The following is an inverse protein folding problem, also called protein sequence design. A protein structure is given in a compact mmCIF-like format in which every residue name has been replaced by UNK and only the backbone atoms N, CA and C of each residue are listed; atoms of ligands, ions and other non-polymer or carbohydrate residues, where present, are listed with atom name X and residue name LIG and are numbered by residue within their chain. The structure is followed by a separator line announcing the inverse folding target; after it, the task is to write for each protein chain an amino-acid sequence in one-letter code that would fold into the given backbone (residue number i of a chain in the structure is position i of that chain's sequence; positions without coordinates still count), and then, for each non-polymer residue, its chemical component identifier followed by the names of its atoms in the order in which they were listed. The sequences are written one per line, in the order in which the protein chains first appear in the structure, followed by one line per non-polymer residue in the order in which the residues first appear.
data_IF_133742493982
#
_entry.id   IF_133742493982
#
_cell.length_a   1.000
_cell.length_b   1.000
_cell.length_c   1.000
_cell.angle_alpha   90.00
_cell.angle_beta   90.00
_cell.angle_gamma   90.00
#
_symmetry.space_group_name_H-M   'P 1'
#
loop_
_entity.id
_entity.type
_entity.pdbx_description
1 polymer ?
#
# COMPACT_ATOMS: atom_id res chain seq x y z
N UNK A 1 24.47 -29.84 -2.28
CA UNK A 1 25.66 -29.69 -1.61
C UNK A 1 25.96 -28.65 -0.39
N UNK A 2 26.67 -29.00 0.81
CA UNK A 2 26.30 -27.99 1.85
C UNK A 2 27.38 -26.70 1.55
N UNK A 3 26.70 -25.61 1.88
CA UNK A 3 26.84 -24.32 1.64
C UNK A 3 26.25 -23.79 3.52
N UNK A 4 27.36 -23.14 3.99
CA UNK A 4 26.70 -22.67 5.34
C UNK A 4 26.01 -23.85 6.28
N UNK A 5 26.48 -24.76 6.50
CA UNK A 5 26.03 -25.47 7.80
C UNK A 5 24.29 -25.74 7.70
N UNK A 6 23.46 -25.46 6.72
CA UNK A 6 22.70 -25.89 5.91
C UNK A 6 22.28 -26.70 5.25
N UNK A 7 21.43 -27.97 5.45
CA UNK A 7 21.28 -29.14 4.51
C UNK A 7 20.71 -28.39 3.05
N UNK A 8 21.45 -28.17 1.86
CA UNK A 8 20.93 -28.15 0.66
C UNK A 8 20.47 -29.44 -0.30
N UNK A 9 19.28 -29.39 -0.96
CA UNK A 9 19.16 -30.61 -1.55
C UNK A 9 18.68 -29.69 -2.77
N UNK A 10 19.20 -30.20 -4.20
CA UNK A 10 19.29 -29.44 -5.29
C UNK A 10 17.73 -30.16 -5.85
N UNK A 11 17.00 -30.04 -6.57
CA UNK A 11 16.25 -31.16 -7.00
C UNK A 11 16.06 -30.29 -8.60
N UNK A 12 16.33 -31.67 -9.52
CA UNK A 12 16.56 -31.30 -10.90
C UNK A 12 15.17 -32.44 -11.63
N UNK A 13 15.05 -33.16 -10.94
CA UNK A 13 13.60 -34.06 -11.39
C UNK A 13 12.26 -33.82 -10.66
N UNK A 14 11.56 -32.77 -11.44
CA UNK A 14 10.30 -31.79 -11.09
C UNK A 14 9.31 -32.77 -11.74
N UNK A 15 8.42 -33.24 -11.28
CA UNK A 15 7.49 -34.20 -11.95
C UNK A 15 6.11 -32.92 -12.38
N UNK A 16 6.43 -31.80 -11.82
CA UNK A 16 5.03 -30.36 -11.94
C UNK A 16 5.74 -29.65 -11.05
N UNK A 17 5.40 -28.10 -11.95
CA UNK A 17 5.89 -26.85 -11.32
C UNK A 17 4.80 -25.95 -11.86
N UNK A 18 4.08 -25.44 -10.78
CA UNK A 18 2.69 -24.55 -10.64
C UNK A 18 3.91 -23.24 -10.21
N UNK A 19 3.72 -21.50 -10.80
CA UNK A 19 4.13 -21.00 -10.54
C UNK A 19 3.01 -19.44 -10.96
N UNK A 20 2.84 -18.73 -9.29
CA UNK A 20 1.78 -17.78 -9.99
C UNK A 20 1.79 -16.77 -9.52
N UNK A 21 1.83 -15.85 -11.21
CA UNK A 21 2.00 -14.94 -11.99
C UNK A 21 2.17 -13.80 -10.77
N UNK A 22 3.29 -12.98 -11.11
CA UNK A 22 3.88 -11.72 -10.53
C UNK A 22 2.84 -10.52 -10.57
N UNK A 23 1.47 -10.83 -9.66
CA UNK A 23 0.36 -9.87 -10.24
C UNK A 23 -0.06 -8.73 -8.74
N UNK A 24 0.25 -7.40 -9.78
CA UNK A 24 -0.23 -6.29 -9.15
C UNK A 24 -1.31 -5.50 -9.37
N UNK A 25 -2.66 -6.05 -9.64
CA UNK A 25 -4.18 -5.73 -10.26
C UNK A 25 -4.96 -6.30 -9.78
N UNK A 26 -4.56 -6.98 -8.67
CA UNK A 26 -5.90 -8.08 -8.45
C UNK A 26 -7.25 -7.23 -7.94
N UNK A 27 -8.61 -7.92 -8.37
CA UNK A 27 -9.80 -7.59 -8.21
C UNK A 27 -10.42 -6.84 -7.08
N UNK A 28 -9.45 -6.91 -5.85
CA UNK A 28 -10.35 -7.28 -4.46
C UNK A 28 -8.74 -6.04 -3.96
N UNK A 29 -8.53 -4.47 -4.59
CA UNK A 29 -8.13 -3.73 -4.02
C UNK A 29 -7.53 -3.34 -2.68
N UNK A 30 -6.77 -4.59 -2.27
CA UNK A 30 -6.01 -4.31 -1.29
C UNK A 30 -4.54 -5.15 -1.23
N UNK A 31 -4.28 -6.04 -2.24
CA UNK A 31 -3.28 -6.89 -2.24
C UNK A 31 -2.49 -7.19 -3.36
N UNK A 32 -1.64 -6.98 -3.69
CA UNK A 32 -0.34 -7.67 -4.52
C UNK A 32 -0.75 -9.21 -3.84
N UNK A 33 -0.87 -10.00 -5.00
CA UNK A 33 -0.62 -11.45 -4.54
C UNK A 33 0.51 -11.88 -4.40
N UNK A 34 0.12 -12.31 -3.15
CA UNK A 34 1.48 -13.51 -2.68
C UNK A 34 1.55 -14.57 -3.76
N UNK A 35 2.70 -14.19 -4.14
CA UNK A 35 2.74 -15.62 -4.86
C UNK A 35 3.45 -17.11 -4.82
N UNK A 36 2.69 -18.21 -4.73
CA UNK A 36 2.94 -19.39 -4.37
C UNK A 36 4.06 -20.07 -5.39
N UNK A 37 4.75 -20.94 -4.97
CA UNK A 37 5.19 -21.96 -6.10
C UNK A 37 5.05 -23.26 -5.25
N UNK A 38 4.39 -24.20 -6.23
CA UNK A 38 4.01 -25.67 -5.89
C UNK A 38 5.46 -26.59 -7.01
N UNK A 39 5.31 -27.26 -6.14
CA UNK A 39 6.24 -28.40 -6.91
C UNK A 39 6.30 -29.59 -6.45
N UNK A 40 5.92 -30.86 -7.28
CA UNK A 40 5.29 -32.10 -6.96
C UNK A 40 6.79 -32.70 -7.22
N UNK A 41 7.58 -33.30 -6.50
CA UNK A 41 8.27 -34.24 -6.73
C UNK A 41 8.68 -35.59 -5.80
N UNK A 42 9.20 -36.37 -6.73
CA UNK A 42 9.78 -37.63 -5.85
C UNK A 42 9.80 -37.78 -4.24
N UNK A 43 9.46 -38.45 -3.56
CA UNK A 43 9.59 -38.66 -2.10
C UNK A 43 11.05 -39.22 -1.82
N UNK A 44 11.86 -38.50 -2.01
CA UNK A 44 13.25 -39.77 -1.47
C UNK A 44 13.21 -39.48 -0.11
N UNK A 45 14.47 -40.75 0.38
CA UNK A 45 14.44 -40.34 1.65
C UNK A 45 14.93 -39.23 2.94
N UNK A 46 16.23 -38.90 1.69
CA UNK A 46 16.60 -37.42 1.96
C UNK A 46 15.90 -36.10 1.96
N UNK A 47 14.37 -36.08 1.00
CA UNK A 47 13.80 -35.45 1.51
C UNK A 47 12.50 -35.33 2.41
N UNK A 48 11.89 -36.65 2.44
CA UNK A 48 11.29 -37.21 4.02
C UNK A 48 11.87 -36.63 4.97
N UNK A 49 13.17 -37.06 5.47
CA UNK A 49 13.99 -37.24 6.36
C UNK A 49 14.08 -35.37 6.98
N UNK A 50 13.87 -34.22 5.59
CA UNK A 50 14.19 -33.15 5.60
C UNK A 50 12.76 -32.91 6.42
N UNK A 51 11.30 -33.40 5.74
CA UNK A 51 9.86 -32.63 6.30
C UNK A 51 9.92 -33.03 7.43
N UNK A 52 10.21 -34.66 7.52
CA UNK A 52 9.01 -35.35 8.36
C UNK A 52 10.42 -35.26 9.57
N UNK A 53 11.38 -35.13 9.42
CA UNK A 53 12.47 -35.29 10.70
C UNK A 53 12.42 -36.29 11.75
N UNK A 54 13.25 -36.50 12.70
CA UNK A 54 13.47 -37.60 13.62
C UNK A 54 12.85 -36.54 14.75
N UNK A 55 12.91 -35.67 15.00
CA UNK A 55 12.54 -34.42 16.07
C UNK A 55 11.03 -33.46 16.02
N UNK A 56 10.08 -34.11 16.87
CA UNK A 56 8.87 -32.96 16.75
C UNK A 56 9.83 -31.67 17.73
N UNK A 57 9.92 -30.84 17.24
CA UNK A 57 10.43 -29.97 17.70
C UNK A 57 10.17 -28.45 16.93
N UNK A 58 8.77 -28.48 16.70
CA UNK A 58 8.40 -27.38 15.83
C UNK A 58 8.25 -26.40 16.98
N UNK A 59 8.80 -25.09 16.51
CA UNK A 59 8.21 -23.55 16.72
C UNK A 59 7.64 -22.88 15.70
N UNK A 60 6.51 -22.01 15.46
CA UNK A 60 6.57 -20.71 14.79
C UNK A 60 5.54 -20.98 13.55
N UNK A 61 5.22 -22.27 13.72
CA UNK A 61 3.84 -22.71 12.23
C UNK A 61 5.20 -22.50 10.95
N UNK A 62 6.30 -22.58 11.20
CA UNK A 62 7.35 -22.53 9.78
C UNK A 62 7.87 -23.20 10.06
N UNK A 63 8.52 -23.93 9.29
CA UNK A 63 9.98 -25.23 8.98
C UNK A 63 10.90 -24.18 7.93
N UNK A 64 11.65 -23.80 8.17
CA UNK A 64 12.65 -23.24 7.90
C UNK A 64 13.40 -23.91 6.34
N UNK A 65 12.52 -24.20 5.68
CA UNK A 65 13.00 -24.78 4.07
C UNK A 65 12.44 -23.30 3.26
N UNK A 66 13.88 -22.69 2.78
CA UNK A 66 13.62 -21.75 1.44
C UNK A 66 13.89 -22.77 0.41
N UNK A 67 13.00 -22.33 -0.75
CA UNK A 67 13.38 -22.31 -1.92
C UNK A 67 13.43 -21.51 -2.86
N UNK A 68 14.68 -21.88 -3.64
CA UNK A 68 14.98 -21.11 -5.07
C UNK A 68 14.20 -21.43 -6.40
N UNK A 69 13.71 -20.60 -7.07
CA UNK A 69 13.45 -21.46 -8.32
C UNK A 69 14.60 -20.86 -9.30
N UNK A 70 15.41 -21.52 -10.04
CA UNK A 70 16.05 -21.16 -11.44
C UNK A 70 15.41 -21.06 -12.54
N UNK A 71 16.28 -20.70 -13.56
CA UNK A 71 15.72 -20.85 -15.26
C UNK A 71 17.01 -21.35 -15.51
N UNK A 72 17.11 -21.55 -17.21
CA UNK A 72 18.15 -22.44 -17.66
C UNK A 72 19.47 -21.94 -17.59
N UNK A 73 19.52 -20.68 -17.30
CA UNK A 73 20.79 -19.57 -17.43
C UNK A 73 21.14 -19.67 -15.72
N UNK A 74 20.10 -20.03 -15.04
CA UNK A 74 20.66 -19.90 -13.31
C UNK A 74 20.28 -18.65 -12.76
N UNK A 75 19.66 -18.08 -13.30
CA UNK A 75 19.06 -16.53 -12.81
C UNK A 75 17.69 -16.84 -11.89
N UNK A 76 17.59 -16.23 -10.51
CA UNK A 76 16.71 -16.28 -9.93
C UNK A 76 15.23 -16.23 -10.16
N UNK A 77 14.18 -16.72 -10.84
CA UNK A 77 12.98 -16.44 -10.93
C UNK A 77 12.12 -16.40 -9.92
N UNK A 78 12.44 -17.45 -8.75
CA UNK A 78 11.54 -17.03 -7.53
C UNK A 78 12.35 -17.10 -6.27
N UNK A 79 12.01 -17.22 -4.91
CA UNK A 79 12.38 -17.05 -3.77
C UNK A 79 11.18 -16.93 -2.40
N UNK A 80 10.98 -18.28 -2.13
CA UNK A 80 10.21 -18.22 -1.13
C UNK A 80 10.23 -19.34 -0.10
N UNK A 81 9.67 -19.35 1.06
CA UNK A 81 9.39 -20.15 2.49
C UNK A 81 8.15 -21.23 2.42
N UNK A 82 8.61 -22.21 3.12
CA UNK A 82 7.50 -23.15 3.04
C UNK A 82 6.88 -22.96 4.39
N UNK A 83 5.79 -22.81 4.86
CA UNK A 83 4.83 -23.02 5.92
C UNK A 83 4.88 -24.26 6.45
N UNK A 84 4.87 -24.12 7.81
CA UNK A 84 4.59 -25.87 8.49
C UNK A 84 3.37 -26.57 7.91
N UNK A 85 3.74 -27.67 7.09
CA UNK A 85 2.88 -28.81 6.71
C UNK A 85 2.26 -27.92 5.47
N UNK A 86 3.06 -27.43 4.86
CA UNK A 86 2.69 -26.80 3.32
C UNK A 86 3.23 -27.68 2.78
N UNK A 87 2.90 -28.90 2.82
CA UNK A 87 3.23 -30.13 1.63
C UNK A 87 2.07 -31.31 2.09
N UNK A 88 1.91 -32.12 0.75
CA UNK A 88 0.97 -33.15 0.58
C UNK A 88 1.61 -34.33 0.29
N UNK A 89 1.67 -35.34 0.96
CA UNK A 89 2.47 -36.74 0.18
C UNK A 89 1.26 -37.81 -0.46
N UNK A 90 1.61 -37.72 -1.59
CA UNK A 90 0.61 -38.89 -2.33
C UNK A 90 1.23 -40.48 -2.58
N UNK A 91 0.06 -41.40 -2.67
CA UNK A 91 0.94 -42.69 -2.63
C UNK A 91 0.53 -43.34 -3.93
N UNK A 92 1.44 -43.41 -4.92
CA UNK A 92 1.22 -43.54 -6.38
C UNK A 92 1.54 -45.85 -6.06
N UNK A 93 2.28 -46.02 -4.97
CA UNK A 93 2.64 -47.56 -4.93
C UNK A 93 3.56 -47.45 -3.43
N UNK A 94 3.33 -48.67 -2.80
CA UNK A 94 3.96 -49.20 -1.14
C UNK A 94 5.60 -48.56 -1.58
N UNK A 95 6.06 -48.33 -2.72
CA UNK A 95 7.29 -48.18 -3.14
C UNK A 95 7.62 -46.81 -3.77
N UNK A 96 6.52 -46.10 -4.45
CA UNK A 96 6.48 -44.82 -4.77
C UNK A 96 5.53 -43.63 -4.17
N UNK A 97 6.09 -42.90 -3.83
CA UNK A 97 5.42 -41.95 -3.29
C UNK A 97 5.85 -40.20 -3.97
N UNK A 98 4.97 -39.28 -4.29
CA UNK A 98 5.12 -38.48 -4.49
C UNK A 98 4.82 -37.22 -3.87
N UNK A 99 5.39 -36.09 -3.33
CA UNK A 99 5.47 -34.91 -2.79
C UNK A 99 5.06 -33.63 -2.94
N UNK A 100 3.88 -32.98 -2.99
CA UNK A 100 3.81 -31.61 -3.49
C UNK A 100 4.67 -30.53 -2.49
N UNK A 101 5.48 -29.56 -2.80
CA UNK A 101 5.26 -28.40 -1.91
C UNK A 101 5.28 -27.48 -2.18
N UNK A 102 4.44 -26.95 -1.16
CA UNK A 102 4.22 -25.29 -1.54
C UNK A 102 5.04 -24.80 -0.75
N UNK A 103 5.67 -23.35 -1.72
CA UNK A 103 6.11 -22.09 -0.81
C UNK A 103 5.55 -20.84 -1.26
N UNK A 104 5.19 -20.07 -0.28
CA UNK A 104 5.35 -18.44 -0.60
C UNK A 104 6.24 -17.78 -0.47
N UNK A 105 6.18 -16.70 -1.52
CA UNK A 105 7.02 -15.75 -1.35
C UNK A 105 7.29 -15.09 -0.25
N UNK A 106 8.77 -14.11 -0.32
CA UNK A 106 8.55 -13.13 0.75
C UNK A 106 7.65 -12.19 0.95
N UNK A 107 6.96 -11.46 -0.31
CA UNK A 107 5.30 -11.04 0.26
C UNK A 107 4.64 -11.57 0.78
N UNK A 108 4.52 -12.96 0.77
CA UNK A 108 3.60 -13.86 1.67
C UNK A 108 3.83 -14.29 2.80
N UNK A 109 5.32 -14.21 3.11
CA UNK A 109 5.72 -14.35 4.60
C UNK A 109 5.70 -13.08 4.83
N UNK A 110 5.53 -11.81 4.67
CA UNK A 110 5.75 -10.61 5.40
C UNK A 110 3.50 -10.48 5.94
N UNK A 111 3.21 -10.28 4.55
CA UNK A 111 1.46 -10.32 4.98
C UNK A 111 1.08 -11.30 6.44
N UNK A 112 2.06 -12.68 5.97
CA UNK A 112 1.12 -13.37 7.41
C UNK A 112 2.13 -13.04 8.62
N UNK A 113 3.23 -12.44 8.75
CA UNK A 113 3.64 -12.44 9.66
C UNK A 113 2.96 -10.84 10.39
N UNK A 114 2.57 -10.18 9.51
CA UNK A 114 1.68 -8.76 9.48
C UNK A 114 0.24 -9.31 10.19
N UNK A 115 -0.04 -10.35 9.91
CA UNK A 115 -1.70 -10.37 10.24
C UNK A 115 -1.84 -10.56 12.25
N UNK A 116 -0.96 -10.81 12.21
CA UNK A 116 -0.62 -10.99 13.82
C UNK A 116 0.15 -10.23 14.48
N UNK A 117 0.29 -8.84 14.54
CA UNK A 117 1.14 -7.40 14.07
C UNK A 117 -0.08 -6.89 14.69
N UNK A 118 0.27 -5.28 15.48
CA UNK A 118 -0.66 -4.27 15.43
C UNK A 118 0.39 -3.34 15.12
N UNK A 119 -0.04 -2.31 15.07
CA UNK A 119 0.45 -0.71 14.76
C UNK A 119 0.11 0.07 15.05
N UNK A 120 0.32 0.98 15.80
CA UNK A 120 0.44 1.97 16.74
C UNK A 120 0.40 3.24 15.64
N UNK A 121 -0.52 4.28 15.77
CA UNK A 121 -1.10 5.37 15.00
C UNK A 121 -0.77 6.43 15.92
N UNK A 122 0.24 7.31 16.23
CA UNK A 122 0.23 8.47 17.47
C UNK A 122 -0.13 9.65 17.21
N UNK A 123 0.22 9.69 15.89
CA UNK A 123 -0.44 11.15 15.05
C UNK A 123 -2.15 11.09 14.39
N UNK A 124 -2.42 12.13 13.88
CA UNK A 124 -3.72 12.42 13.35
C UNK A 124 -3.55 12.60 12.25
N UNK A 125 -2.35 12.68 11.60
CA UNK A 125 -2.00 12.51 10.34
C UNK A 125 -0.29 12.03 9.65
N UNK A 126 -0.75 11.06 8.59
CA UNK A 126 0.62 10.27 8.38
C UNK A 126 1.07 10.91 6.95
N UNK A 127 1.96 10.46 6.75
CA UNK A 127 2.19 9.91 4.91
C UNK A 127 2.17 8.60 5.29
N UNK A 128 1.63 8.08 4.03
CA UNK A 128 0.98 6.83 3.72
C UNK A 128 2.65 6.03 3.23
N UNK A 129 3.28 7.08 2.23
CA UNK A 129 4.31 5.79 2.02
C UNK A 129 5.32 5.80 2.99
N UNK A 130 5.92 6.75 3.94
CA UNK A 130 6.44 6.32 5.01
C UNK A 130 5.93 5.43 6.02
N UNK A 131 4.53 5.29 6.15
CA UNK A 131 4.22 4.53 7.09
C UNK A 131 4.19 2.90 6.95
N UNK A 132 3.99 3.22 5.29
CA UNK A 132 4.14 1.32 4.62
C UNK A 132 5.50 0.93 4.61
N UNK A 133 6.60 1.76 4.74
CA UNK A 133 8.19 1.71 4.82
C UNK A 133 8.45 1.18 6.57
N UNK A 134 7.29 1.57 7.21
CA UNK A 134 7.80 1.52 8.68
C UNK A 134 7.39 0.41 9.39
N UNK A 135 5.81 0.17 8.36
CA UNK A 135 4.83 -1.31 8.74
C UNK A 135 5.65 -2.69 8.58
N UNK A 136 6.49 -2.21 7.27
CA UNK A 136 7.08 -3.56 6.52
C UNK A 136 8.67 -3.62 7.51
N UNK A 137 9.15 -2.19 7.79
CA UNK A 137 10.38 -2.86 8.90
C UNK A 137 10.20 -3.71 10.30
N UNK A 138 8.54 -2.81 10.81
CA UNK A 138 8.26 -3.73 12.24
C UNK A 138 8.03 -4.80 11.61
N UNK A 139 7.66 -5.04 10.99
CA UNK A 139 7.10 -6.52 10.94
C UNK A 139 8.75 -7.81 10.43
N UNK A 140 9.32 -7.32 9.84
CA UNK A 140 10.52 -7.69 9.57
C UNK A 140 11.44 -7.88 11.05
N UNK A 141 11.55 -6.09 11.43
CA UNK A 141 12.71 -6.33 12.48
C UNK A 141 11.62 -5.77 13.90
N UNK A 142 10.99 -6.90 14.19
CA UNK A 142 9.96 -6.16 15.38
C UNK A 142 10.65 -5.85 16.94
N UNK A 143 9.91 -5.68 17.25
CA UNK A 143 10.60 -4.71 18.73
C UNK A 143 10.40 -5.42 20.13
N UNK A 144 11.32 -5.80 21.21
CA UNK A 144 10.82 -6.75 21.87
C UNK A 144 10.07 -6.62 22.93
N UNK A 145 9.24 -5.03 22.97
CA UNK A 145 8.18 -5.05 23.78
C UNK A 145 6.86 -5.12 23.33
N UNK A 146 6.54 -5.68 22.09
CA UNK A 146 5.54 -6.50 21.51
C UNK A 146 5.04 -7.41 22.14
N UNK A 147 3.23 -7.54 22.61
CA UNK A 147 2.98 -8.89 23.75
C UNK A 147 3.60 -10.00 22.38
N UNK A 148 3.95 -11.35 22.67
CA UNK A 148 3.64 -12.16 22.14
C UNK A 148 2.94 -12.75 21.65
N UNK A 149 2.56 -12.88 20.52
CA UNK A 149 1.34 -13.70 19.48
C UNK A 149 1.23 -15.31 20.16
N UNK A 150 0.09 -15.24 19.90
CA UNK A 150 -0.57 -16.55 20.41
C UNK A 150 0.39 -17.60 19.69
N UNK A 151 0.50 -17.12 18.52
CA UNK A 151 1.47 -18.35 17.50
C UNK A 151 3.16 -18.31 17.30
N UNK A 152 4.02 -17.35 17.67
CA UNK A 152 5.26 -17.26 17.72
C UNK A 152 5.52 -15.59 18.56
N UNK A 153 7.00 -15.74 18.88
CA UNK A 153 7.43 -14.69 19.94
C UNK A 153 8.08 -13.61 18.99
N UNK A 154 8.46 -12.59 19.35
CA UNK A 154 9.27 -11.73 18.66
C UNK A 154 10.70 -12.34 18.28
N UNK A 155 11.27 -13.25 19.44
CA UNK A 155 12.90 -13.36 19.02
C UNK A 155 12.40 -14.76 17.64
N UNK A 156 11.17 -15.41 17.86
CA UNK A 156 11.50 -16.22 16.68
C UNK A 156 11.44 -15.44 15.07
N UNK A 157 10.98 -14.64 15.19
CA UNK A 157 10.81 -13.45 14.00
C UNK A 157 11.80 -13.10 13.73
N UNK A 158 12.68 -12.55 14.24
CA UNK A 158 14.24 -11.97 14.83
C UNK A 158 15.41 -13.34 13.73
N UNK A 159 14.56 -14.33 14.61
CA UNK A 159 15.70 -15.80 14.22
C UNK A 159 15.69 -15.99 12.97
N UNK A 160 13.98 -16.25 12.00
CA UNK A 160 14.01 -16.49 10.97
C UNK A 160 13.80 -15.28 9.88
N UNK A 161 13.94 -14.01 10.04
CA UNK A 161 14.91 -12.89 9.24
C UNK A 161 16.43 -12.99 9.45
N UNK A 162 16.95 -13.48 10.38
CA UNK A 162 18.69 -13.81 10.19
C UNK A 162 18.74 -15.02 9.34
N UNK A 163 17.75 -16.39 9.32
CA UNK A 163 17.87 -17.34 8.79
C UNK A 163 17.71 -16.52 7.23
N UNK A 164 16.74 -16.33 7.02
CA UNK A 164 16.64 -15.44 5.64
C UNK A 164 17.19 -14.58 5.10
N UNK A 165 17.92 -13.98 5.65
CA UNK A 165 18.66 -12.69 5.55
C UNK A 165 17.92 -11.58 5.38
N UNK A 166 16.95 -11.81 5.60
CA UNK A 166 15.73 -10.46 5.81
C UNK A 166 15.96 -9.25 6.70
N UNK A 167 16.84 -9.08 7.29
CA UNK A 167 17.40 -8.42 7.96
C UNK A 167 18.52 -7.40 7.15
N UNK A 168 18.52 -7.33 6.27
CA UNK A 168 19.75 -7.04 5.34
C UNK A 168 18.55 -6.59 4.25
N UNK A 169 17.74 -6.85 4.32
CA UNK A 169 17.10 -6.46 3.11
C UNK A 169 16.80 -4.95 2.91
N UNK A 170 16.95 -3.91 1.80
CA UNK A 170 16.74 -3.13 1.57
C UNK A 170 15.04 -2.62 1.42
N UNK A 171 14.62 -1.62 2.21
CA UNK A 171 13.00 -1.28 2.00
C UNK A 171 13.64 0.26 1.07
N UNK A 172 12.92 0.37 -0.14
CA UNK A 172 13.25 1.25 -0.60
C UNK A 172 11.96 2.32 -1.17
N UNK A 173 11.61 2.81 -1.37
CA UNK A 173 10.68 4.03 -2.18
C UNK A 173 11.06 4.80 -4.00
N UNK A 174 10.51 3.90 -5.01
CA UNK A 174 10.75 4.46 -6.18
C UNK A 174 9.25 5.47 -6.80
N UNK A 175 8.67 5.65 -5.64
CA UNK A 175 7.40 6.13 -5.63
C UNK A 175 7.26 7.36 -5.83
N UNK A 176 6.60 8.24 -6.93
CA UNK A 176 6.22 9.56 -7.63
C UNK A 176 5.24 9.58 -7.20
N UNK A 177 5.23 10.68 -6.04
CA UNK A 177 4.33 11.45 -5.59
C UNK A 177 3.38 12.75 -6.66
N UNK A 178 3.95 13.23 -7.76
CA UNK A 178 3.60 13.81 -8.65
C UNK A 178 2.68 13.13 -10.11
N UNK A 179 2.98 11.76 -9.95
CA UNK A 179 1.63 11.41 -10.87
C UNK A 179 0.66 11.29 -10.04
N UNK A 180 0.30 11.35 -8.68
CA UNK A 180 -0.80 12.23 -8.27
C UNK A 180 -1.16 13.08 -7.69
N UNK A 181 -1.04 14.07 -8.82
CA UNK A 181 -1.14 15.57 -8.46
C UNK A 181 -1.77 16.13 -9.65
N UNK A 182 -2.62 17.41 -9.74
CA UNK A 182 -3.56 16.93 -8.54
C UNK A 182 -4.79 15.99 -8.14
N UNK A 183 -4.53 15.57 -6.87
CA UNK A 183 -5.88 14.64 -6.34
C UNK A 183 -6.49 16.33 -5.77
N UNK A 184 -8.17 15.85 -6.13
CA UNK A 184 -8.68 16.89 -5.96
C UNK A 184 -9.99 16.53 -4.56
N UNK A 185 -9.71 16.74 -3.91
CA UNK A 185 -11.32 16.67 -2.73
C UNK A 185 -12.23 17.68 -2.99
N UNK A 186 -13.46 17.18 -2.58
CA UNK A 186 -14.24 17.56 -2.48
C UNK A 186 -15.24 18.00 -0.98
N UNK A 187 -15.93 18.65 -0.72
CA UNK A 187 -16.37 18.93 1.02
C UNK A 187 -15.54 18.56 1.45
N UNK A 188 -14.48 18.83 1.89
CA UNK A 188 -13.40 18.30 3.11
C UNK A 188 -13.84 18.97 3.91
N UNK A 189 -14.14 18.55 5.13
CA UNK A 189 -14.24 18.47 6.50
C UNK A 189 -13.44 19.63 6.97
N UNK A 190 -13.47 21.31 6.92
CA UNK A 190 -12.06 22.02 7.99
C UNK A 190 -12.72 21.87 9.54
N UNK A 191 -13.69 22.54 9.27
CA UNK A 191 -14.07 22.58 11.07
C UNK A 191 -16.07 22.96 10.79
N UNK A 192 -16.27 22.21 12.02
CA UNK A 192 -17.27 22.30 12.40
C UNK A 192 -17.89 23.66 13.73
N UNK A 193 -18.16 24.56 13.69
CA UNK A 193 -19.09 25.94 14.49
C UNK A 193 -19.71 25.15 15.50
N UNK A 194 -20.69 24.36 15.61
CA UNK A 194 -21.38 23.41 16.86
C UNK A 194 -20.19 22.69 17.62
N UNK A 195 -18.90 21.88 16.94
CA UNK A 195 -18.40 21.40 18.24
C UNK A 195 -17.37 22.68 18.75
N UNK A 196 -17.68 23.89 18.46
CA UNK A 196 -16.87 24.92 18.94
C UNK A 196 -17.53 25.80 20.45
N UNK A 197 -18.93 25.69 20.12
CA UNK A 197 -19.84 26.15 21.06
C UNK A 197 -19.37 25.50 22.60
N UNK A 198 -19.93 26.70 23.30
CA UNK A 198 -19.75 26.43 25.07
C UNK A 198 -20.91 26.82 25.52
N UNK A 199 -21.62 27.67 24.90
CA UNK A 199 -22.92 28.20 25.42
C UNK A 199 -23.92 28.84 24.37
N UNK A 200 -25.49 29.05 25.04
CA UNK A 200 -25.97 29.51 23.86
C UNK A 200 -26.21 31.39 23.60
N UNK A 201 -25.83 31.48 22.39
CA UNK A 201 -25.73 32.71 21.91
C UNK A 201 -24.98 33.23 20.30
N UNK A 202 -25.03 34.37 19.82
CA UNK A 202 -24.68 34.77 18.38
C UNK A 202 -23.79 34.57 18.19
N UNK A 203 -23.24 33.81 17.44
CA UNK A 203 -21.89 33.07 16.32
C UNK A 203 -21.90 34.09 15.09
N UNK A 204 -20.37 34.31 14.85
CA UNK A 204 -19.91 34.59 13.81
C UNK A 204 -18.68 33.49 13.31
N UNK A 205 -18.67 33.28 12.06
CA UNK A 205 -17.96 32.06 11.68
C UNK A 205 -17.70 32.16 10.32
N UNK A 206 -16.86 32.31 9.74
CA UNK A 206 -15.96 32.76 8.45
C UNK A 206 -14.68 32.85 8.30
N UNK A 207 -14.51 32.86 7.02
CA UNK A 207 -12.93 33.12 6.75
C UNK A 207 -12.52 34.39 6.70
N UNK A 208 -11.59 34.86 7.07
CA UNK A 208 -10.71 35.99 6.36
C UNK A 208 -9.58 35.38 5.71
N UNK A 209 -8.85 36.60 4.65
CA UNK A 209 -7.45 36.45 4.03
C UNK A 209 -6.34 37.37 4.92
N UNK A 210 -5.35 37.16 5.08
CA UNK A 210 -4.96 38.13 5.50
C UNK A 210 -3.00 38.11 5.06
N UNK A 211 -2.93 38.57 3.80
CA UNK A 211 -1.50 38.47 3.19
C UNK A 211 -2.00 36.77 1.94
N UNK A 212 -0.88 36.13 2.37
CA UNK A 212 -1.22 34.73 1.56
C UNK A 212 -1.47 33.82 2.41
N UNK A 213 -1.98 34.30 4.07
CA UNK A 213 -2.97 32.79 4.84
C UNK A 213 -3.88 33.35 4.92
N UNK A 214 -4.68 32.40 5.28
CA UNK A 214 -6.25 32.38 5.28
C UNK A 214 -6.21 31.55 6.92
N UNK A 215 -7.50 32.66 7.53
CA UNK A 215 -7.75 32.48 8.42
C UNK A 215 -9.34 32.00 8.66
N UNK A 216 -9.41 30.81 9.64
CA UNK A 216 -10.97 30.52 10.01
C UNK A 216 -11.47 30.90 11.30
N UNK A 217 -12.24 31.97 11.46
CA UNK A 217 -12.35 32.62 12.69
C UNK A 217 -13.85 32.20 13.69
N UNK A 218 -13.68 31.93 14.45
CA UNK A 218 -15.19 31.55 15.64
C UNK A 218 -15.49 32.43 16.98
N UNK A 219 -16.38 33.15 16.53
CA UNK A 219 -16.90 33.74 17.49
C UNK A 219 -17.65 33.68 18.16
N UNK A 220 -18.20 33.40 19.53
CA UNK A 220 -19.59 33.55 20.36
C UNK A 220 -19.65 34.37 21.13
N UNK A 221 -21.05 34.95 21.18
CA UNK A 221 -21.07 36.03 22.14
C UNK A 221 -22.71 35.98 22.86
N UNK A 222 -22.92 36.14 24.17
CA UNK A 222 -23.71 35.87 25.18
C UNK A 222 -23.99 36.44 26.12
N UNK A 223 -24.49 37.32 26.19
CA UNK A 223 -24.58 38.60 27.38
C UNK A 223 -23.00 39.41 27.91
N UNK A 224 -22.75 38.56 28.82
CA UNK A 224 -21.47 38.77 28.78
C UNK A 224 -20.36 37.67 28.72
N UNK A 225 -20.32 36.41 28.63
CA UNK A 225 -20.15 35.42 28.03
C UNK A 225 -19.29 35.68 26.89
N UNK A 226 -18.31 35.44 26.31
CA UNK A 226 -17.71 35.41 25.49
C UNK A 226 -16.33 34.62 24.61
N UNK A 227 -16.13 34.27 23.54
CA UNK A 227 -15.79 32.96 23.03
C UNK A 227 -15.09 33.49 21.76
N UNK A 228 -13.64 33.10 21.80
CA UNK A 228 -12.76 33.16 20.22
C UNK A 228 -12.04 32.31 20.10
N UNK A 229 -11.80 31.93 18.66
CA UNK A 229 -10.77 31.24 18.27
C UNK A 229 -10.68 31.58 16.82
N UNK A 230 -9.23 31.62 16.34
CA UNK A 230 -8.93 31.85 15.15
C UNK A 230 -7.89 30.66 14.96
N UNK A 231 -8.35 30.26 13.32
CA UNK A 231 -7.46 29.63 13.19
C UNK A 231 -6.63 29.55 12.10
N UNK A 232 -5.51 29.33 11.90
CA UNK A 232 -4.60 29.40 10.46
C UNK A 232 -5.11 28.02 9.59
N UNK A 233 -5.04 27.99 8.25
CA UNK A 233 -5.33 26.99 7.10
C UNK A 233 -4.07 27.48 6.85
N UNK A 234 -3.20 25.87 7.09
CA UNK A 234 -2.22 25.30 6.47
C UNK A 234 -1.87 24.12 5.39
N UNK A 235 -1.23 24.03 4.31
CA UNK A 235 -1.37 23.43 3.27
C UNK A 235 -2.46 22.99 2.53
N UNK A 236 -3.76 23.90 2.41
CA UNK A 236 -4.70 23.87 1.31
C UNK A 236 -5.88 23.24 3.12
N UNK A 237 -5.53 22.41 3.28
CA UNK A 237 -7.39 22.02 4.48
C UNK A 237 -6.52 21.72 6.02
N UNK A 238 -5.01 22.03 6.37
CA UNK A 238 -4.60 21.80 7.86
C UNK A 238 -5.11 22.87 8.46
N UNK A 239 -5.81 22.70 9.72
CA UNK A 239 -6.78 23.64 10.54
C UNK A 239 -5.41 23.66 11.84
N UNK A 240 -4.81 25.13 11.96
CA UNK A 240 -4.45 25.29 13.52
C UNK A 240 -4.67 26.13 14.45
N UNK A 241 -4.98 25.70 15.59
CA UNK A 241 -5.40 26.87 16.42
C UNK A 241 -4.06 27.82 16.46
N UNK A 242 -4.62 29.03 16.39
CA UNK A 242 -3.58 30.17 16.67
C UNK A 242 -3.88 31.16 17.51
N UNK A 243 -4.79 30.90 17.89
CA UNK A 243 -5.49 32.17 18.59
C UNK A 243 -6.92 31.78 19.44
N UNK A 244 -6.72 31.92 20.82
CA UNK A 244 -7.71 31.62 21.74
C UNK A 244 -8.00 32.00 23.11
N UNK A 245 -9.32 32.76 22.68
CA UNK A 245 -9.93 33.89 24.16
C UNK A 245 -11.30 33.30 24.51
N UNK A 246 -11.17 32.56 25.83
CA UNK A 246 -12.42 32.18 26.61
C UNK A 246 -12.63 33.44 27.86
N UNK A 247 -13.80 34.16 28.16
CA UNK A 247 -13.90 34.92 29.01
C UNK A 247 -15.09 34.40 29.70
N UNK A 248 -15.72 34.28 30.79
CA UNK A 248 -17.09 34.42 31.49
C UNK A 248 -17.30 35.53 33.06
N UNK A 249 -17.44 36.53 32.55
CA UNK A 249 -17.43 37.31 33.67
C UNK A 249 -18.29 36.42 34.72
N UNK A 250 -18.09 35.94 35.62
CA UNK A 250 -18.58 35.45 36.88
C UNK A 250 -18.08 36.80 38.10
N UNK A 251 -17.04 37.16 37.55
CA UNK A 251 -16.42 38.65 38.68
C UNK A 251 -16.51 39.81 38.11
N UNK A 252 -17.73 40.33 38.56
CA UNK A 252 -18.43 41.75 38.51
C UNK A 252 -17.60 42.79 38.20
N UNK A 253 -16.59 44.14 37.67
CA UNK A 253 -16.12 45.02 37.43
C UNK A 253 -15.86 45.49 36.49
N UNK A 254 -14.76 44.48 35.35
CA UNK A 254 -14.35 45.04 34.05
C UNK A 254 -14.87 45.05 33.14
N UNK A 255 -16.51 44.27 33.26
CA UNK A 255 -17.11 44.02 31.77
C UNK A 255 -16.91 44.72 31.13
N UNK A 256 -17.47 46.02 31.08
CA UNK A 256 -17.69 47.33 30.04
C UNK A 256 -16.39 48.26 29.16
N UNK A 257 -15.35 47.64 30.09
CA UNK A 257 -14.22 48.38 28.93
C UNK A 257 -13.77 47.49 28.38
N UNK A 258 -13.97 45.92 28.30
CA UNK A 258 -12.96 45.50 27.57
C UNK A 258 -13.39 44.69 26.16
N UNK A 259 -15.27 44.47 26.58
CA UNK A 259 -16.22 44.15 25.59
C UNK A 259 -15.83 44.86 23.97
N UNK A 260 -15.36 46.06 24.36
CA UNK A 260 -15.28 47.04 22.85
C UNK A 260 -14.02 46.78 22.09
N UNK A 261 -13.19 46.33 22.50
CA UNK A 261 -11.46 45.82 22.72
C UNK A 261 -11.37 44.95 21.54
N UNK A 262 -12.41 43.76 22.00
CA UNK A 262 -12.07 42.52 21.44
C UNK A 262 -12.44 42.48 19.85
N UNK A 263 -11.29 41.91 18.84
CA UNK A 263 -11.58 41.86 17.45
C UNK A 263 -13.23 41.50 17.09
N UNK A 264 -13.59 42.27 16.28
CA UNK A 264 -15.34 41.35 15.37
C UNK A 264 -14.53 41.18 14.22
N UNK A 265 -14.04 40.03 13.86
CA UNK A 265 -13.43 39.66 12.64
C UNK A 265 -14.58 40.20 11.26
N UNK A 266 -13.88 40.45 10.07
CA UNK A 266 -14.41 40.53 8.95
C UNK A 266 -14.25 39.39 7.87
N UNK A 267 -15.25 38.54 8.23
CA UNK A 267 -15.39 37.39 7.75
C UNK A 267 -16.25 36.89 6.32
N UNK A 268 -15.23 36.40 5.69
CA UNK A 268 -16.47 36.20 4.60
C UNK A 268 -17.29 34.30 4.50
N UNK A 269 -18.61 34.10 4.12
CA UNK A 269 -18.93 32.67 3.94
C UNK A 269 -18.35 31.94 3.24
N UNK A 270 -17.41 32.39 2.28
CA UNK A 270 -16.69 31.64 1.39
C UNK A 270 -15.52 32.37 0.59
N UNK A 271 -14.08 32.10 0.14
CA UNK A 271 -13.37 32.63 -0.45
C UNK A 271 -12.25 31.98 -1.36
N UNK A 272 -11.65 32.33 -2.49
CA UNK A 272 -11.08 31.51 -3.33
C UNK A 272 -9.73 32.12 -3.33
N UNK A 273 -8.65 30.77 -2.95
CA UNK A 273 -7.27 31.12 -2.89
C UNK A 273 -6.13 29.95 -3.19
N UNK A 274 -5.81 30.35 -4.75
CA UNK A 274 -5.05 30.08 -5.92
C UNK A 274 -6.02 29.19 -6.26
N UNK A 275 -6.08 27.68 -6.60
CA UNK A 275 -6.81 26.42 -6.60
C UNK A 275 -7.71 26.26 -6.00
N UNK A 276 -7.41 26.80 -4.43
CA UNK A 276 -8.38 26.19 -3.34
C UNK A 276 -9.88 26.96 -3.17
N UNK A 277 -10.70 26.55 -2.80
CA UNK A 277 -12.40 26.70 -2.32
C UNK A 277 -12.30 26.83 -1.04
N UNK A 278 -12.77 27.59 -0.56
CA UNK A 278 -13.25 27.87 0.75
C UNK A 278 -14.91 28.00 1.32
N UNK A 279 -15.53 27.71 1.79
CA UNK A 279 -16.59 27.77 1.96
C UNK A 279 -17.68 27.44 3.12
N UNK A 280 -18.46 28.02 3.99
CA UNK A 280 -19.31 27.82 4.80
C UNK A 280 -20.68 27.03 4.70
N UNK A 281 -21.01 26.14 4.82
CA UNK A 281 -23.14 25.57 4.76
C UNK A 281 -22.85 24.82 6.02
N UNK A 282 -24.07 25.56 6.59
CA UNK A 282 -24.95 25.26 7.58
C UNK A 282 -23.78 25.03 9.27
N UNK A 283 -22.92 26.47 9.31
CA UNK A 283 -22.13 26.55 10.13
C UNK A 283 -20.84 25.83 10.22
N UNK A 284 -20.87 25.04 9.24
CA UNK A 284 -19.73 24.20 8.69
C UNK A 284 -18.46 24.77 7.90
N UNK A 285 -17.06 24.84 7.64
CA UNK A 285 -16.27 25.20 7.33
C UNK A 285 -15.82 23.70 6.15
N UNK A 286 -15.69 24.22 5.17
CA UNK A 286 -15.56 22.59 4.14
C UNK A 286 -14.84 23.72 3.03
N UNK A 287 -13.58 22.62 2.38
CA UNK A 287 -12.39 22.69 1.66
C UNK A 287 -12.83 22.06 0.44
N UNK A 288 -12.78 22.82 -0.88
CA UNK A 288 -12.67 22.01 -2.55
C UNK A 288 -11.45 22.38 -2.86
N UNK A 289 -10.63 21.61 -4.04
CA UNK A 289 -9.70 21.66 -4.23
C UNK A 289 -8.36 20.56 -4.19
N UNK A 290 -7.21 20.70 -4.81
CA UNK A 290 -5.78 20.16 -4.71
C UNK A 290 -5.39 19.84 -3.13
N UNK A 291 -5.54 18.24 -3.31
CA UNK A 291 -4.63 17.66 -1.75
C UNK A 291 -3.71 17.05 -2.14
N UNK A 292 -3.09 16.72 -1.48
CA UNK A 292 -1.86 15.89 -0.83
C UNK A 292 -1.63 14.47 -0.61
N UNK A 293 -1.67 13.50 -0.99
CA UNK A 293 -1.30 12.52 0.03
C UNK A 293 0.02 12.57 1.11
N UNK A 294 0.93 13.50 0.96
CA UNK A 294 1.81 13.54 1.95
C UNK A 294 1.50 13.51 3.23
N UNK A 295 -0.01 13.45 3.81
CA UNK A 295 -0.50 14.20 4.71
C UNK A 295 -2.16 13.41 4.75
N UNK A 296 -2.18 12.31 5.07
CA UNK A 296 -3.72 11.43 5.21
C UNK A 296 -4.10 11.91 6.69
N UNK A 297 -5.31 12.20 6.81
CA UNK A 297 -5.77 12.38 8.42
C UNK A 297 -6.42 10.85 8.60
N UNK A 298 -5.72 10.27 10.06
CA UNK A 298 -5.52 9.19 10.66
C UNK A 298 -6.50 9.22 11.87
N UNK A 299 -7.34 8.20 12.21
CA UNK A 299 -7.85 8.19 13.39
C UNK A 299 -6.53 7.47 14.55
N UNK A 300 -5.55 8.09 15.64
CA UNK A 300 -5.57 7.90 16.61
C UNK A 300 -5.37 6.36 17.19
N UNK A 301 -4.86 5.36 17.10
CA UNK A 301 -5.21 4.01 17.86
C UNK A 301 -4.35 2.93 17.16
N UNK A 302 -4.61 1.73 17.84
CA UNK A 302 -3.84 0.46 17.37
C UNK A 302 -4.63 -0.23 16.17
N UNK A 303 -3.90 -0.30 15.09
CA UNK A 303 -4.62 -1.24 14.04
C UNK A 303 -3.91 -2.78 13.81
N UNK A 304 -4.60 -3.50 13.07
CA UNK A 304 -3.96 -4.76 12.36
C UNK A 304 -3.13 -4.27 11.23
N UNK A 305 -1.69 -4.33 11.45
CA UNK A 305 -0.74 -4.35 10.79
C UNK A 305 -1.14 -4.72 8.98
N UNK A 306 -1.91 -5.98 8.64
CA UNK A 306 -2.18 -6.14 7.11
C UNK A 306 -3.45 -5.18 6.64
N UNK A 307 -4.18 -5.29 7.91
CA UNK A 307 -5.40 -4.29 6.95
C UNK A 307 -4.82 -2.76 6.86
N UNK A 308 -4.21 -2.10 8.31
CA UNK A 308 -3.43 -0.87 8.26
C UNK A 308 -2.31 -0.60 6.34
N UNK A 309 -2.05 -1.89 6.46
CA UNK A 309 -0.87 -2.04 5.65
C UNK A 309 -1.66 -1.87 4.11
N UNK A 310 -2.90 -2.94 3.69
CA UNK A 310 -3.62 -2.82 2.86
C UNK A 310 -4.63 -1.16 2.80
N UNK A 311 -4.81 -0.26 3.44
CA UNK A 311 -5.37 0.42 3.41
C UNK A 311 -4.67 1.86 2.86
N UNK A 312 -3.11 1.55 3.58
CA UNK A 312 -2.22 2.79 2.70
C UNK A 312 -1.68 2.49 1.31
N UNK A 313 -1.68 0.96 1.17
CA UNK A 313 -1.43 0.85 -0.50
C UNK A 313 -2.27 1.09 -1.32
N UNK A 314 -3.60 1.12 -1.16
CA UNK A 314 -4.93 1.47 -2.07
C UNK A 314 -4.90 3.21 -1.67
N UNK A 315 -4.09 3.76 -0.45
CA UNK A 315 -4.72 5.25 -0.92
C UNK A 315 -3.67 5.93 -1.46
N UNK A 316 -2.70 5.02 -1.51
CA UNK A 316 -1.16 5.66 -2.29
C UNK A 316 -1.31 5.35 -3.57
N UNK A 317 -2.69 4.21 -3.86
CA UNK A 317 -2.07 3.40 -5.40
C UNK A 317 -0.68 3.06 -5.67
N UNK A 318 -0.19 2.37 -4.43
CA UNK A 318 1.16 1.97 -4.60
C UNK A 318 0.87 0.29 -4.50
N UNK A 319 2.22 -0.13 -4.90
CA UNK A 319 2.54 -1.74 -4.85
C UNK A 319 3.82 -2.02 -4.77
N UNK A 320 3.82 -3.57 -3.77
CA UNK A 320 5.05 -3.67 -3.18
C UNK A 320 5.98 -4.61 -4.43
N UNK A 321 7.17 -4.32 -4.71
CA UNK A 321 8.00 -4.93 -6.22
C UNK A 321 8.95 -6.16 -4.57
N UNK A 322 8.55 -7.08 -4.75
CA UNK A 322 10.13 -8.09 -4.08
C UNK A 322 11.15 -8.46 -5.42
N UNK A 323 12.03 -8.27 -4.79
CA UNK A 323 13.79 -8.36 -5.25
C UNK A 323 14.33 -9.38 -4.02
N UNK A 324 15.45 -10.23 -4.54
CA UNK A 324 15.61 -11.22 -3.43
C UNK A 324 16.65 -10.51 -2.27
N UNK A 325 17.09 -9.04 -2.53
CA UNK A 325 17.32 -8.34 -1.12
C UNK A 325 16.79 -6.86 -0.66
N UNK A 326 15.65 -6.83 -1.92
CA UNK A 326 15.42 -5.30 -1.52
C UNK A 326 13.60 -5.46 -1.69
N UNK A 327 12.80 -4.52 -0.86
CA UNK A 327 11.23 -4.27 -1.17
C UNK A 327 11.44 -2.99 -2.01
N UNK A 328 10.47 -3.15 -3.11
CA UNK A 328 10.61 -1.56 -3.69
C UNK A 328 9.02 -0.96 -3.75
N UNK A 329 8.77 -0.21 -3.37
CA UNK A 329 7.21 0.80 -3.31
C UNK A 329 7.35 1.61 -4.24
N UNK A 330 6.52 1.18 -5.28
CA UNK A 330 6.30 2.01 -6.40
C UNK A 330 5.04 2.29 -7.07
N UNK A 331 4.70 3.22 -7.77
CA UNK A 331 2.98 3.39 -8.52
C UNK A 331 2.43 2.16 -9.10
N UNK A 332 0.94 1.95 -8.55
CA UNK A 332 0.43 0.94 -9.51
C UNK A 332 0.70 0.82 -11.24
N UNK A 333 0.35 2.36 -11.50
CA UNK A 333 0.43 3.22 -12.66
C UNK A 333 1.59 3.90 -12.99
N UNK A 334 2.45 3.47 -13.58
CA UNK A 334 3.71 4.91 -14.17
C UNK A 334 3.71 4.99 -15.37
N UNK A 335 3.46 5.82 -16.19
CA UNK A 335 3.69 5.99 -17.67
C UNK A 335 5.02 6.03 -17.66
N UNK A 336 5.74 6.69 -16.65
CA UNK A 336 7.24 7.62 -17.33
C UNK A 336 8.11 6.02 -16.78
N UNK A 337 7.77 5.48 -16.84
CA UNK A 337 8.93 3.74 -16.90
C UNK A 337 9.57 3.85 -18.44
N UNK A 338 10.87 3.25 -18.18
CA UNK A 338 11.36 3.45 -19.23
C UNK A 338 10.33 2.60 -20.47
N UNK A 339 10.46 2.44 -21.84
CA UNK A 339 9.91 2.04 -22.70
C UNK A 339 10.76 0.48 -23.16
N UNK A 340 9.76 -0.48 -23.45
CA UNK A 340 10.05 -1.84 -24.42
C UNK A 340 9.21 -1.90 -25.54
N UNK A 341 10.28 -2.64 -26.51
CA UNK A 341 9.07 -2.96 -27.62
C UNK A 341 9.10 -4.28 -27.75
N UNK A 342 7.68 -4.70 -27.53
CA UNK A 342 7.60 -6.21 -28.36
C UNK A 342 6.80 -5.91 -29.93
N UNK A 343 7.04 -6.20 -30.49
CA UNK A 343 6.88 -5.64 -32.02
C UNK A 343 5.74 -7.08 -32.73
N UNK A 344 6.37 -8.62 -32.38
CA UNK A 344 5.87 -9.82 -32.98
C UNK A 344 5.54 -10.87 -31.51
N UNK A 345 4.31 -10.83 -31.12
CA UNK A 345 4.19 -11.33 -30.16
C UNK A 345 3.27 -12.65 -30.57
N UNK A 346 3.21 -13.94 -29.84
CA UNK A 346 2.52 -15.12 -30.13
C UNK A 346 1.40 -15.27 -30.27
N UNK A 347 0.54 -13.86 -29.19
CA UNK A 347 -0.99 -13.78 -29.28
C UNK A 347 -0.83 -12.32 -28.60
N UNK A 348 -1.90 -11.71 -28.93
CA UNK A 348 -2.29 -10.37 -28.26
C UNK A 348 -4.20 -10.17 -28.92
N UNK A 349 -4.49 -9.55 -27.37
CA UNK A 349 -5.64 -9.79 -27.14
C UNK A 349 -5.68 -7.90 -26.84
N UNK A 350 -6.92 -7.28 -26.85
CA UNK A 350 -7.14 -5.83 -26.93
C UNK A 350 -8.61 -6.02 -26.42
N UNK A 351 -8.89 -5.57 -24.89
CA UNK A 351 -10.31 -5.33 -24.81
C UNK A 351 -10.86 -4.07 -24.07
N UNK A 352 -11.83 -3.83 -23.85
CA UNK A 352 -11.75 -2.90 -22.88
C UNK A 352 -11.50 -2.72 -21.48
N UNK A 353 -11.36 -2.40 -20.77
CA UNK A 353 -10.82 -2.45 -19.27
C UNK A 353 -11.95 -2.20 -18.36
N UNK A 354 -12.01 -3.23 -17.48
CA UNK A 354 -13.20 -2.48 -16.61
C UNK A 354 -12.73 -1.10 -15.51
N UNK A 355 -13.73 -0.67 -15.41
CA UNK A 355 -13.40 0.93 -14.93
C UNK A 355 -14.32 0.83 -13.62
N UNK A 356 -14.62 -0.48 -12.92
CA UNK A 356 -16.01 -0.33 -11.72
C UNK A 356 -14.72 0.65 -11.04
N UNK A 357 -15.50 0.99 -9.77
CA UNK A 357 -14.73 1.58 -8.80
C UNK A 357 -14.49 0.46 -7.71
N UNK A 358 -13.30 1.12 -7.02
CA UNK A 358 -13.13 0.15 -5.89
C UNK A 358 -14.49 0.44 -4.57
N UNK A 359 -14.54 -0.79 -3.96
CA UNK A 359 -15.36 -0.73 -2.46
C UNK A 359 -14.30 -0.17 -1.83
N UNK A 360 -14.28 1.08 -1.40
CA UNK A 360 -12.65 1.34 -0.18
C UNK A 360 -13.48 1.93 0.89
N UNK A 361 -13.14 0.75 2.10
CA UNK A 361 -14.02 1.18 3.18
C UNK A 361 -12.90 1.28 4.39
N UNK A 362 -12.96 2.06 5.03
CA UNK A 362 -11.77 2.93 6.11
C UNK A 362 -11.37 2.16 7.52
N UNK A 363 -10.18 1.76 7.41
CA UNK A 363 -9.43 1.08 8.53
C UNK A 363 -9.15 1.92 9.56
N UNK A 364 -8.40 2.81 9.11
CA UNK A 364 -7.95 3.76 10.07
C UNK A 364 -7.70 5.22 9.64
N UNK A 365 -7.97 5.79 7.89
CA UNK A 365 -8.61 7.06 7.54
C UNK A 365 -9.69 7.67 8.07
N UNK A 366 -9.30 8.76 8.56
CA UNK A 366 -10.09 9.52 9.71
C UNK A 366 -12.01 9.60 8.60
N UNK A 367 -11.67 9.91 7.12
CA UNK A 367 -12.84 10.06 6.51
C UNK A 367 -13.08 9.22 5.47
N UNK A 368 -14.10 8.57 5.43
CA UNK A 368 -14.98 7.43 4.26
C UNK A 368 -14.77 8.81 3.10
N UNK A 369 -15.09 10.28 2.94
CA UNK A 369 -15.27 11.03 1.72
C UNK A 369 -13.88 11.08 1.35
N UNK A 370 -12.78 11.05 2.41
CA UNK A 370 -11.31 11.12 2.10
C UNK A 370 -11.05 9.72 1.18
N UNK A 371 -11.54 8.45 1.45
CA UNK A 371 -11.64 7.69 0.53
C UNK A 371 -12.53 7.59 -1.15
N UNK A 372 -13.32 7.80 -1.07
CA UNK A 372 -14.24 8.28 -1.96
C UNK A 372 -14.04 9.08 -3.22
N UNK A 373 -13.15 10.67 -2.47
CA UNK A 373 -12.51 10.99 -3.60
C UNK A 373 -11.29 10.67 -4.07
N UNK A 374 -10.59 9.76 -3.16
CA UNK A 374 -9.32 8.65 -3.68
C UNK A 374 -9.77 7.92 -4.62
N UNK A 375 -10.59 7.47 -4.76
CA UNK A 375 -11.48 6.02 -5.56
C UNK A 375 -11.62 6.68 -6.81
N UNK A 376 -12.39 8.01 -6.98
CA UNK A 376 -12.77 9.07 -7.93
C UNK A 376 -11.74 9.58 -8.73
N UNK A 377 -10.37 9.75 -7.98
CA UNK A 377 -9.70 9.81 -8.89
C UNK A 377 -9.07 8.51 -9.50
N UNK A 378 -9.17 7.54 -8.72
CA UNK A 378 -8.37 6.82 -9.08
C UNK A 378 -8.93 6.26 -10.67
N UNK A 379 -9.88 6.19 -10.50
CA UNK A 379 -11.14 5.96 -12.00
C UNK A 379 -10.85 7.01 -12.74
N UNK A 380 -10.52 8.06 -12.55
CA UNK A 380 -10.09 9.15 -13.61
C UNK A 380 -8.93 8.69 -14.30
N UNK A 381 -7.56 8.91 -13.29
CA UNK A 381 -6.49 7.83 -13.89
C UNK A 381 -6.48 6.59 -14.60
N UNK A 382 -7.70 5.16 -14.32
CA UNK A 382 -7.86 4.76 -15.56
C UNK A 382 -8.54 4.84 -16.55
N UNK A 383 -9.49 5.96 -16.45
CA UNK A 383 -9.90 6.34 -17.52
C UNK A 383 -9.00 6.59 -18.96
N UNK A 384 -8.13 7.25 -18.36
CA UNK A 384 -6.92 7.19 -19.43
C UNK A 384 -6.41 6.10 -20.37
N UNK A 385 -6.05 5.07 -19.37
CA UNK A 385 -5.92 4.14 -19.28
C UNK A 385 -6.99 2.76 -20.14
N UNK A 386 -7.73 3.16 -21.02
CA UNK A 386 -9.26 2.22 -21.39
C UNK A 386 -9.46 1.06 -21.84
N UNK A 387 -8.01 0.50 -22.39
CA UNK A 387 -7.65 -1.29 -22.68
C UNK A 387 -7.15 -1.91 -21.82
N UNK A 388 -7.35 -2.92 -22.04
CA UNK A 388 -6.52 -4.22 -21.11
C UNK A 388 -6.09 -5.13 -22.29
N UNK A 389 -4.74 -4.94 -22.29
CA UNK A 389 -3.99 -5.44 -23.15
C UNK A 389 -3.50 -6.85 -22.57
N UNK A 390 -3.56 -8.02 -23.36
CA UNK A 390 -2.89 -9.23 -22.76
C UNK A 390 -1.94 -9.53 -24.23
N UNK A 391 -0.73 -9.63 -24.10
CA UNK A 391 -0.01 -10.29 -24.77
C UNK A 391 1.16 -11.23 -24.39
N UNK A 392 0.64 -12.50 -25.33
CA UNK A 392 1.89 -13.99 -24.87
C UNK A 392 3.09 -13.66 -25.94
N UNK A 393 4.06 -13.96 -25.08
CA UNK A 393 5.66 -14.36 -26.53
C UNK A 393 6.01 -15.73 -25.20
N UNK A 394 7.28 -15.93 -26.25
CA UNK A 394 8.20 -16.59 -25.23
C UNK A 394 9.90 -16.27 -24.65
N UNK A 395 9.91 -17.13 -23.37
CA UNK A 395 11.42 -16.90 -23.19
C UNK A 395 12.45 -16.89 -24.36
N UNK A 396 12.76 -17.50 -25.55
CA UNK A 396 13.05 -17.73 -26.37
C UNK A 396 12.88 -16.99 -28.16
N UNK A 397 11.70 -16.58 -27.34
CA UNK A 397 11.18 -15.45 -29.26
C UNK A 397 12.59 -14.20 -29.19
N UNK A 398 12.86 -13.65 -30.74
CA UNK A 398 13.61 -12.91 -30.74
C UNK A 398 13.35 -11.17 -30.02
N UNK A 399 12.14 -11.04 -30.32
CA UNK A 399 11.65 -9.80 -29.05
C UNK A 399 11.83 -9.79 -27.74
N UNK A 400 11.81 -11.19 -27.11
CA UNK A 400 11.94 -11.06 -25.72
C UNK A 400 13.95 -10.93 -25.50
N UNK A 401 14.00 -12.03 -26.45
CA UNK A 401 15.79 -11.85 -26.39
C UNK A 401 16.73 -10.26 -26.31
N UNK A 402 15.93 -9.86 -27.24
CA UNK A 402 16.63 -8.51 -28.09
C UNK A 402 16.05 -7.37 -26.19
N UNK A 403 15.71 -7.74 -25.79
CA UNK A 403 14.94 -6.88 -24.56
C UNK A 403 16.39 -7.08 -23.38
N UNK A 404 17.05 -8.03 -23.55
CA UNK A 404 18.35 -8.27 -22.49
C UNK A 404 18.00 -8.47 -20.96
N UNK A 405 16.99 -8.76 -20.80
CA UNK A 405 16.06 -8.61 -19.23
C UNK A 405 17.00 -9.89 -18.28
N UNK A 406 17.14 -9.77 -17.25
CA UNK A 406 17.73 -10.80 -16.31
C UNK A 406 16.56 -12.20 -16.25
N UNK A 407 14.95 -11.29 -16.05
CA UNK A 407 14.00 -12.55 -15.45
C UNK A 407 12.99 -11.82 -16.54
N UNK A 408 11.90 -12.58 -16.85
CA UNK A 408 10.34 -12.31 -17.32
C UNK A 408 9.94 -10.96 -16.46
N UNK A 409 9.77 -11.26 -15.26
CA UNK A 409 9.10 -10.19 -13.96
C UNK A 409 10.04 -8.71 -14.11
N UNK A 410 11.00 -8.78 -14.84
CA UNK A 410 11.81 -7.00 -14.87
C UNK A 410 10.50 -6.62 -15.35
N UNK A 411 9.73 -7.27 -16.73
CA UNK A 411 8.80 -6.83 -17.66
C UNK A 411 7.92 -5.64 -17.01
N UNK A 412 7.73 -6.05 -15.38
CA UNK A 412 6.94 -5.26 -14.84
C UNK A 412 7.30 -3.60 -14.31
N UNK A 413 8.21 -3.44 -14.53
CA UNK A 413 9.18 -2.04 -14.52
C UNK A 413 9.93 -1.19 -15.83
N UNK A 414 8.65 -1.40 -17.05
CA UNK A 414 8.89 -1.43 -18.06
C UNK A 414 7.29 -0.85 -18.70
N UNK A 415 7.09 -0.18 -19.41
CA UNK A 415 5.93 0.37 -20.56
C UNK A 415 6.21 -0.44 -21.47
N UNK A 416 4.89 -1.04 -22.23
CA UNK A 416 5.47 -1.98 -23.31
C UNK A 416 4.97 -1.41 -24.28
N UNK A 417 5.46 -1.48 -25.91
CA UNK A 417 5.37 -0.51 -27.01
C UNK A 417 4.75 -1.64 -27.55
N UNK A 418 3.37 -1.88 -27.83
CA UNK A 418 2.88 -2.75 -28.59
C UNK A 418 1.87 -2.10 -29.93
N UNK A 419 2.22 -2.21 -31.08
CA UNK A 419 1.76 -1.58 -32.02
C UNK A 419 1.62 0.16 -31.86
N UNK A 420 0.44 0.71 -31.74
CA UNK A 420 0.10 2.26 -31.64
C UNK A 420 -0.60 2.22 -30.33
N UNK A 421 -0.16 0.86 -29.00
CA UNK A 421 -0.63 1.28 -28.34
C UNK A 421 0.75 1.14 -26.89
N UNK A 422 0.83 1.99 -26.09
CA UNK A 422 1.64 2.09 -24.52
C UNK A 422 0.42 0.97 -23.53
N UNK A 423 1.26 -0.08 -23.34
CA UNK A 423 0.59 -1.02 -22.05
C UNK A 423 1.80 -0.61 -20.90
N UNK A 424 0.91 -0.51 -19.85
CA UNK A 424 1.58 -0.70 -18.58
C UNK A 424 1.36 -2.30 -17.90
N UNK A 425 2.27 -2.76 -17.66
CA UNK A 425 2.20 -4.25 -17.41
C UNK A 425 1.30 -3.84 -15.87
N UNK A 426 0.68 -4.89 -15.41
CA UNK A 426 0.44 -5.26 -14.14
C UNK A 426 0.54 -6.77 -13.64
N UNK A 427 0.23 -7.38 -14.74
CA UNK A 427 0.56 -9.16 -14.09
C UNK A 427 1.50 -9.71 -15.37
N UNK A 428 2.43 -10.45 -14.92
CA UNK A 428 3.46 -11.39 -15.99
C UNK A 428 3.38 -12.42 -15.13
N UNK A 429 2.66 -13.58 -16.02
CA UNK A 429 2.83 -14.66 -15.75
C UNK A 429 4.18 -15.48 -16.21
N UNK A 430 4.93 -16.50 -16.28
CA UNK A 430 5.78 -17.50 -16.64
C UNK A 430 5.23 -18.91 -16.54
N UNK A 431 4.83 -19.38 -17.60
CA UNK A 431 4.66 -20.75 -17.84
C UNK A 431 6.22 -21.79 -17.64
N UNK A 432 6.36 -22.39 -16.60
CA UNK A 432 7.66 -22.62 -16.14
C UNK A 432 7.76 -24.16 -17.31
N UNK A 433 6.85 -24.74 -18.01
CA UNK A 433 6.56 -26.00 -18.90
C UNK A 433 6.89 -25.46 -20.00
N UNK A 434 6.11 -24.75 -20.70
CA UNK A 434 6.00 -24.47 -21.89
C UNK A 434 6.88 -23.25 -22.18
N UNK A 435 7.43 -22.16 -21.45
CA UNK A 435 8.06 -21.48 -21.02
C UNK A 435 7.49 -19.62 -22.13
N UNK A 436 6.25 -20.06 -21.83
CA UNK A 436 5.65 -19.14 -22.49
C UNK A 436 5.18 -18.21 -21.41
N UNK A 437 5.77 -16.88 -21.81
CA UNK A 437 5.26 -15.23 -20.89
C UNK A 437 4.20 -14.65 -21.56
N UNK A 438 2.97 -14.66 -20.34
CA UNK A 438 1.92 -13.92 -20.47
C UNK A 438 2.06 -12.83 -20.23
N UNK A 439 2.37 -11.49 -20.60
CA UNK A 439 1.30 -9.95 -19.70
C UNK A 439 0.36 -9.58 -19.69
N UNK A 440 -0.32 -8.95 -19.00
CA UNK A 440 -1.43 -8.20 -18.85
C UNK A 440 -1.05 -7.00 -18.13
N UNK A 441 -1.43 -5.88 -19.01
CA UNK A 441 -1.71 -4.90 -18.07
C UNK A 441 -2.50 -3.28 -19.23
N UNK A 442 -2.64 -2.51 -18.63
CA UNK A 442 -3.35 -1.69 -18.44
C UNK A 442 -3.12 -0.50 -20.07
N UNK A 443 -3.44 -0.47 -21.27
CA UNK A 443 -3.11 0.48 -21.83
C UNK A 443 -3.53 1.71 -22.83
N UNK A 444 -3.10 2.19 -23.45
CA UNK A 444 -3.43 3.75 -24.08
C UNK A 444 -3.24 3.94 -25.42
N UNK A 445 -3.89 4.49 -26.26
CA UNK A 445 -2.94 4.86 -27.42
C UNK A 445 -1.85 5.92 -27.51
N UNK A 446 -0.04 5.19 -27.84
CA UNK A 446 0.86 5.62 -27.89
C UNK A 446 1.31 6.83 -28.45
#
# INVERSE_FOLDING_TARGET
IMKQGQPHIQINDILELDLDPANYSGIDYWCQEARSLRATVMLTTPLQFLLIGDMNLTKAGFHTFWAQLLDDQDNVIYTGVMAKGAFSIEYLSLGCQTVELEFMDFFGLILTLARDRFIPLTLSYINPIQMITSILDQVINPSQNEPDTQLYTNADVQELASALSLSNLTISSQYDTALWQPYEVDNYLLLDSQKLRLFTGDVVFGFNQQGQDIYLHFKQTSGLDYRYRKYRIHSYYNVELVESIDRSFLDSDMADLWITSLPNPHVSSSITVDQGYYYIKRGIAYYRGPASISAVDVVPGSYKADALLGELLTISNAVIVTYPNALVIKNRINPSLPLLLIADPLEANVDYADSSLPSLSAVAVASQNALDNIADHYKRVLADYPFQITLKTHLYSSDYANLALASPYELINHCITFHTYKVIPHSINLDPDTLEITIEGRAQYA
#
